data_IF_723945674233
#
_entry.id   IF_723945674233
#
_cell.length_a   1.000
_cell.length_b   1.000
_cell.length_c   1.000
_cell.angle_alpha   90.00
_cell.angle_beta   90.00
_cell.angle_gamma   90.00
#
_symmetry.space_group_name_H-M   'P 1'
#
loop_
_entity.id
_entity.type
_entity.pdbx_description
1 polymer ?
#
# COMPACT_ATOMS: atom_id res chain seq x y z
N UNK A 1 0.04 -42.91 -17.77
CA UNK A 1 0.97 -41.83 -17.30
C UNK A 1 2.47 -41.75 -17.64
N UNK A 2 3.01 -42.99 -16.63
CA UNK A 2 4.16 -42.95 -16.63
C UNK A 2 4.87 -42.98 -18.13
N UNK A 3 4.77 -43.89 -18.98
CA UNK A 3 5.16 -44.49 -20.01
C UNK A 3 4.88 -43.22 -20.87
N UNK A 4 3.85 -42.29 -20.49
CA UNK A 4 3.61 -40.60 -21.63
C UNK A 4 4.75 -40.17 -20.81
N UNK A 5 5.05 -39.76 -19.85
CA UNK A 5 5.73 -38.84 -19.01
C UNK A 5 7.07 -39.01 -19.38
N UNK A 6 7.75 -40.76 -19.30
CA UNK A 6 8.89 -40.83 -20.22
C UNK A 6 9.19 -40.53 -21.49
N UNK A 7 8.11 -40.79 -22.17
CA UNK A 7 8.56 -40.36 -23.58
C UNK A 7 7.84 -39.05 -23.91
N UNK A 8 7.62 -38.11 -23.07
CA UNK A 8 7.65 -36.62 -23.41
C UNK A 8 8.82 -36.47 -22.97
N UNK A 9 9.46 -36.76 -21.88
CA UNK A 9 10.51 -36.02 -21.18
C UNK A 9 11.88 -36.30 -21.13
N UNK A 10 12.14 -37.49 -22.78
CA UNK A 10 13.11 -38.56 -22.55
C UNK A 10 14.11 -37.13 -23.87
N UNK A 11 13.68 -36.50 -24.37
CA UNK A 11 13.97 -35.37 -25.71
C UNK A 11 13.83 -34.35 -25.24
N UNK A 12 13.37 -33.90 -24.09
CA UNK A 12 12.79 -31.95 -23.47
C UNK A 12 13.80 -31.67 -23.32
N UNK A 13 14.48 -30.15 -24.24
CA UNK A 13 14.90 -29.46 -22.99
C UNK A 13 14.74 -28.39 -22.32
N UNK A 14 14.95 -28.52 -20.93
CA UNK A 14 14.31 -27.22 -20.29
C UNK A 14 14.86 -25.56 -20.35
N UNK A 15 15.65 -25.88 -21.20
CA UNK A 15 15.96 -24.36 -21.64
C UNK A 15 15.63 -23.84 -22.74
N UNK A 16 14.86 -24.35 -23.58
CA UNK A 16 14.64 -23.92 -25.04
C UNK A 16 13.39 -23.74 -24.87
N UNK A 17 13.43 -22.06 -25.60
CA UNK A 17 11.82 -21.85 -25.48
C UNK A 17 10.60 -22.94 -26.36
N UNK A 18 9.45 -22.71 -26.39
CA UNK A 18 8.59 -23.91 -26.72
C UNK A 18 8.10 -23.55 -27.68
N UNK A 19 8.23 -23.08 -28.95
CA UNK A 19 8.17 -22.51 -30.36
C UNK A 19 8.40 -23.05 -31.22
N UNK A 20 7.81 -23.68 -32.44
CA UNK A 20 8.04 -24.13 -33.53
C UNK A 20 8.92 -23.31 -34.39
N UNK A 21 8.32 -21.88 -34.37
CA UNK A 21 9.55 -20.77 -35.49
C UNK A 21 10.48 -20.14 -34.20
N UNK A 22 11.54 -20.30 -34.82
CA UNK A 22 12.10 -18.74 -33.55
C UNK A 22 11.61 -17.39 -33.77
N UNK A 23 11.34 -17.60 -35.22
CA UNK A 23 11.27 -15.70 -35.41
C UNK A 23 9.79 -15.37 -34.61
N UNK A 24 8.61 -16.45 -34.36
CA UNK A 24 7.37 -16.07 -33.65
C UNK A 24 7.65 -16.10 -31.87
N UNK A 25 6.77 -15.10 -31.70
CA UNK A 25 6.80 -14.57 -29.83
C UNK A 25 5.81 -15.63 -29.54
N UNK A 26 6.70 -16.69 -28.41
CA UNK A 26 5.70 -17.28 -27.23
C UNK A 26 4.66 -16.34 -26.38
N UNK A 27 3.16 -16.69 -26.84
CA UNK A 27 1.89 -15.96 -26.17
C UNK A 27 2.04 -16.42 -24.91
N UNK A 28 2.15 -15.30 -23.67
CA UNK A 28 1.79 -15.81 -21.88
C UNK A 28 0.62 -15.33 -21.28
N UNK A 29 -0.65 -15.93 -21.07
CA UNK A 29 -1.57 -15.18 -20.76
C UNK A 29 -1.19 -15.55 -19.39
N UNK A 30 -1.46 -14.43 -19.30
CA UNK A 30 -1.03 -13.50 -17.14
C UNK A 30 -1.97 -13.32 -17.09
N UNK A 31 -2.80 -13.92 -16.17
CA UNK A 31 -3.72 -13.27 -15.13
C UNK A 31 -3.35 -13.15 -13.37
N UNK A 32 -3.66 -12.44 -12.35
CA UNK A 32 -3.89 -12.54 -11.30
C UNK A 32 -4.90 -12.37 -10.53
N UNK A 33 -4.82 -13.60 -9.64
CA UNK A 33 -5.79 -13.99 -8.25
C UNK A 33 -5.49 -13.45 -7.20
N UNK A 34 -6.00 -12.14 -6.70
CA UNK A 34 -5.87 -11.58 -4.98
C UNK A 34 -6.73 -12.42 -3.84
N UNK A 35 -5.68 -13.14 -3.43
CA UNK A 35 -6.63 -13.76 -2.33
C UNK A 35 -6.94 -12.56 -0.95
N UNK A 36 -5.48 -11.93 -0.43
CA UNK A 36 -5.87 -10.83 0.79
C UNK A 36 -4.99 -10.44 0.54
N UNK A 37 -5.28 -8.97 0.85
CA UNK A 37 -4.05 -7.98 1.35
C UNK A 37 -3.92 -8.51 3.04
N UNK A 38 -2.46 -8.58 2.96
CA UNK A 38 -2.40 -8.97 4.28
C UNK A 38 -1.71 -7.60 5.32
N UNK A 39 -1.20 -6.70 4.84
CA UNK A 39 -0.21 -5.67 5.59
C UNK A 39 -0.18 -4.52 4.56
N UNK A 40 -0.56 -3.11 4.95
CA UNK A 40 -0.09 -2.03 4.37
C UNK A 40 0.68 -1.13 5.18
N UNK A 41 1.80 -1.30 4.95
CA UNK A 41 2.71 -1.02 5.81
C UNK A 41 2.94 0.76 4.97
N UNK A 42 2.08 1.86 5.92
CA UNK A 42 2.28 3.26 4.80
C UNK A 42 3.70 4.06 5.42
N UNK A 43 4.44 3.72 6.50
CA UNK A 43 5.08 4.18 6.89
C UNK A 43 6.78 3.78 5.83
N UNK A 44 7.04 2.58 5.78
CA UNK A 44 7.95 2.15 4.79
C UNK A 44 7.61 1.97 3.05
N UNK A 45 6.12 2.48 2.87
CA UNK A 45 5.96 2.07 1.53
C UNK A 45 5.24 1.15 0.91
N UNK A 46 5.03 0.12 1.69
CA UNK A 46 5.16 -1.60 0.48
C UNK A 46 3.89 -2.25 1.45
N UNK A 47 3.09 -2.39 0.22
CA UNK A 47 1.68 -3.16 0.30
C UNK A 47 2.41 -4.90 0.08
N UNK A 48 1.55 -5.43 1.29
CA UNK A 48 2.38 -7.08 1.09
C UNK A 48 0.63 -7.90 0.92
N UNK A 49 0.63 -8.96 -0.73
CA UNK A 49 -0.39 -9.37 -0.54
C UNK A 49 -0.19 -11.04 -0.73
N UNK A 50 -1.16 -11.72 -0.66
CA UNK A 50 -0.96 -12.90 -0.99
C UNK A 50 -1.74 -13.28 -2.36
N UNK A 51 -1.42 -13.75 -3.00
CA UNK A 51 -1.59 -13.42 -4.42
C UNK A 51 -1.44 -14.56 -5.22
N UNK A 52 -2.20 -15.53 -6.27
CA UNK A 52 -1.57 -16.60 -7.17
C UNK A 52 -1.56 -16.12 -8.86
N UNK A 53 -0.26 -16.16 -9.25
CA UNK A 53 -0.18 -16.01 -10.59
C UNK A 53 -0.56 -17.11 -11.31
N UNK A 54 -1.29 -16.56 -12.45
CA UNK A 54 -2.12 -16.95 -13.39
C UNK A 54 -1.47 -17.51 -14.79
N UNK A 55 -0.91 -18.50 -15.37
CA UNK A 55 0.70 -18.26 -15.87
C UNK A 55 -0.42 -19.38 -16.94
N UNK A 56 -0.48 -19.35 -18.73
CA UNK A 56 -0.88 -20.31 -19.23
C UNK A 56 -0.13 -19.56 -20.16
N UNK A 57 0.67 -20.76 -21.16
CA UNK A 57 1.23 -20.94 -22.61
C UNK A 57 0.73 -22.31 -23.13
N UNK A 58 1.82 -22.18 -24.45
CA UNK A 58 1.13 -23.32 -25.40
C UNK A 58 2.96 -23.89 -25.74
N UNK A 59 2.75 -25.32 -24.99
CA UNK A 59 4.17 -25.83 -25.47
C UNK A 59 3.94 -26.84 -26.73
N UNK A 60 4.43 -27.16 -28.00
CA UNK A 60 4.43 -27.78 -29.07
C UNK A 60 5.08 -28.87 -28.80
N UNK A 61 5.99 -28.92 -28.20
CA UNK A 61 6.93 -30.55 -27.41
C UNK A 61 5.59 -31.72 -26.74
N UNK A 62 5.00 -30.66 -25.91
CA UNK A 62 4.22 -31.84 -24.91
C UNK A 62 2.96 -31.92 -24.95
N UNK A 63 2.76 -31.94 -26.63
CA UNK A 63 1.74 -32.83 -26.96
C UNK A 63 1.66 -34.26 -27.28
N UNK A 64 0.23 -34.88 -26.88
CA UNK A 64 0.03 -36.22 -27.11
C UNK A 64 -1.47 -36.61 -27.99
N UNK A 65 -1.58 -37.82 -28.39
CA UNK A 65 -2.69 -37.99 -28.82
C UNK A 65 -3.12 -38.90 -27.36
N UNK A 66 -4.52 -38.63 -26.90
CA UNK A 66 -4.76 -39.40 -25.42
C UNK A 66 -5.62 -40.76 -25.92
N UNK A 67 -5.95 -40.97 -27.22
CA UNK A 67 -6.18 -42.18 -27.73
C UNK A 67 -4.99 -43.76 -27.30
N UNK A 68 -3.34 -43.13 -27.70
CA UNK A 68 -2.48 -43.79 -27.49
C UNK A 68 -2.05 -44.08 -26.24
N UNK A 69 -2.41 -43.00 -25.02
CA UNK A 69 -2.08 -43.55 -23.94
C UNK A 69 -3.22 -43.78 -22.99
N UNK A 70 -3.94 -44.37 -23.52
CA UNK A 70 -4.97 -44.94 -22.52
C UNK A 70 -6.28 -43.35 -21.97
N UNK A 71 -6.56 -42.85 -22.62
CA UNK A 71 -7.61 -41.43 -22.47
C UNK A 71 -6.84 -40.82 -21.77
N UNK A 72 -5.52 -40.46 -21.12
CA UNK A 72 -4.83 -39.39 -20.33
C UNK A 72 -5.20 -37.85 -21.16
N UNK A 73 -5.70 -37.03 -20.22
CA UNK A 73 -6.28 -35.78 -20.99
C UNK A 73 -5.12 -34.64 -20.37
N UNK A 74 -4.28 -35.65 -19.13
CA UNK A 74 -4.14 -33.85 -18.30
C UNK A 74 -2.87 -34.66 -17.37
N UNK A 75 -1.52 -33.74 -17.33
CA UNK A 75 -0.39 -34.69 -16.58
C UNK A 75 0.22 -33.15 -15.62
N UNK A 76 0.26 -33.74 -14.31
CA UNK A 76 0.97 -32.83 -13.30
C UNK A 76 2.01 -33.05 -13.62
N UNK A 77 3.33 -32.15 -14.06
CA UNK A 77 4.73 -32.05 -14.29
C UNK A 77 5.43 -30.81 -13.24
N UNK A 78 6.55 -31.23 -12.67
CA UNK A 78 7.12 -30.12 -11.87
C UNK A 78 7.73 -29.09 -12.74
N UNK A 79 7.96 -27.78 -11.91
CA UNK A 79 8.37 -26.87 -13.03
C UNK A 79 9.49 -26.72 -13.08
N UNK A 80 11.04 -27.68 -12.26
CA UNK A 80 12.00 -27.68 -12.62
C UNK A 80 12.15 -28.94 -14.52
N UNK A 81 11.18 -29.26 -14.41
CA UNK A 81 11.46 -30.55 -15.37
C UNK A 81 11.01 -29.86 -16.88
N UNK A 82 10.31 -28.86 -16.70
CA UNK A 82 9.99 -27.87 -18.13
C UNK A 82 10.46 -26.75 -17.98
N UNK A 83 10.49 -25.89 -19.32
CA UNK A 83 10.55 -24.52 -19.63
C UNK A 83 9.21 -24.13 -18.70
N UNK A 84 9.73 -22.78 -18.05
CA UNK A 84 9.10 -21.98 -17.65
C UNK A 84 9.13 -20.38 -17.83
N UNK A 85 8.38 -19.67 -18.13
CA UNK A 85 8.68 -18.34 -18.17
C UNK A 85 8.96 -17.59 -17.46
N UNK A 86 9.69 -16.13 -16.76
CA UNK A 86 10.78 -15.86 -16.12
C UNK A 86 9.97 -14.46 -15.33
N UNK A 87 8.82 -14.76 -15.56
CA UNK A 87 7.95 -13.58 -15.44
C UNK A 87 7.73 -12.89 -13.57
N UNK A 88 8.78 -12.14 -13.49
CA UNK A 88 9.21 -11.50 -12.18
C UNK A 88 8.08 -10.03 -11.80
N UNK A 89 8.49 -9.37 -10.93
CA UNK A 89 7.28 -8.41 -10.24
C UNK A 89 9.06 -7.28 -10.49
N UNK A 90 8.47 -6.02 -11.31
CA UNK A 90 9.85 -5.39 -11.19
C UNK A 90 9.77 -4.42 -9.53
N UNK A 91 8.82 -4.04 -9.17
CA UNK A 91 8.52 -3.06 -8.25
C UNK A 91 8.60 -3.76 -6.87
N UNK A 92 9.64 -5.27 -6.71
CA UNK A 92 9.54 -5.47 -5.82
C UNK A 92 10.36 -5.24 -4.67
N UNK A 93 9.47 -5.06 -3.27
CA UNK A 93 10.61 -4.56 -1.87
C UNK A 93 11.12 -5.45 -1.38
N UNK A 94 10.86 -6.93 -1.89
CA UNK A 94 11.51 -8.18 -1.00
C UNK A 94 12.61 -8.51 -1.68
N UNK A 95 13.85 -8.82 -0.49
CA UNK A 95 14.90 -9.54 -1.20
C UNK A 95 14.81 -10.81 -1.84
N UNK A 96 13.85 -11.33 -1.91
CA UNK A 96 13.68 -12.77 -2.10
C UNK A 96 12.18 -11.91 -3.98
N UNK A 97 13.43 -11.56 -4.67
CA UNK A 97 12.84 -11.34 -6.15
C UNK A 97 11.59 -12.52 -6.35
N UNK A 98 11.95 -13.76 -5.74
CA UNK A 98 10.38 -14.10 -6.14
C UNK A 98 10.11 -14.91 -4.93
N UNK A 99 9.12 -14.35 -4.88
CA UNK A 99 8.59 -14.68 -3.47
C UNK A 99 7.35 -16.00 -4.16
N UNK A 100 7.56 -16.73 -4.65
CA UNK A 100 6.45 -17.92 -5.40
C UNK A 100 6.83 -19.09 -4.32
N UNK A 101 5.61 -20.12 -4.52
CA UNK A 101 6.11 -21.52 -3.95
C UNK A 101 5.68 -22.30 -5.02
N UNK A 102 6.96 -23.13 -5.53
CA UNK A 102 6.79 -24.09 -6.68
C UNK A 102 5.68 -24.89 -6.40
N UNK A 103 4.72 -24.71 -7.04
CA UNK A 103 3.68 -25.98 -7.72
C UNK A 103 3.87 -26.52 -9.13
N UNK A 104 3.28 -27.85 -8.89
CA UNK A 104 3.10 -28.82 -10.35
C UNK A 104 2.48 -27.89 -11.42
N UNK A 105 3.24 -27.95 -12.84
CA UNK A 105 2.35 -27.47 -13.94
C UNK A 105 1.31 -28.46 -13.95
N UNK A 106 0.18 -28.02 -14.84
CA UNK A 106 -0.77 -29.06 -15.25
C UNK A 106 -0.40 -28.90 -16.23
N UNK A 107 -0.14 -29.82 -17.62
CA UNK A 107 -0.24 -29.78 -18.87
C UNK A 107 -1.49 -31.16 -19.48
N UNK A 108 -1.96 -30.51 -20.79
CA UNK A 108 -2.93 -30.85 -21.17
C UNK A 108 -2.19 -31.32 -22.57
N UNK A 109 -3.40 -32.38 -23.07
CA UNK A 109 -2.68 -33.20 -24.05
C UNK A 109 -3.31 -32.67 -25.57
N UNK A 110 -3.43 -30.96 -25.57
CA UNK A 110 -3.41 -29.91 -26.53
C UNK A 110 -1.71 -29.37 -26.74
N UNK A 111 -1.04 -29.19 -25.31
CA UNK A 111 0.12 -28.96 -25.31
C UNK A 111 -0.32 -27.39 -24.53
N UNK A 112 -1.15 -27.37 -23.87
CA UNK A 112 -1.53 -25.95 -22.97
C UNK A 112 -0.79 -26.35 -21.40
N UNK A 113 -0.13 -25.46 -21.35
CA UNK A 113 0.49 -25.47 -19.55
C UNK A 113 -0.10 -24.77 -18.78
N UNK A 114 -0.68 -24.44 -17.68
CA UNK A 114 -1.25 -24.47 -16.63
C UNK A 114 -0.17 -24.08 -15.50
N UNK A 115 0.18 -22.91 -15.19
CA UNK A 115 1.07 -23.02 -14.33
C UNK A 115 0.49 -21.94 -13.45
N UNK A 116 0.08 -22.26 -12.09
CA UNK A 116 -0.85 -21.29 -10.57
C UNK A 116 0.39 -21.16 -9.33
N UNK A 117 1.27 -21.47 -9.36
CA UNK A 117 2.19 -20.19 -8.26
C UNK A 117 1.15 -19.91 -7.51
N UNK A 118 0.95 -19.91 -5.80
CA UNK A 118 1.01 -18.94 -4.75
C UNK A 118 2.50 -18.28 -4.31
N UNK A 119 1.87 -16.92 -3.86
CA UNK A 119 2.98 -16.44 -3.61
C UNK A 119 2.60 -14.91 -2.67
N UNK A 120 3.12 -14.97 -1.72
CA UNK A 120 3.62 -13.68 -1.09
C UNK A 120 3.91 -12.70 -1.57
N UNK A 121 3.90 -11.60 -1.86
CA UNK A 121 4.07 -10.79 -2.70
C UNK A 121 4.58 -8.85 -2.28
N UNK A 122 5.86 -8.61 -1.83
CA UNK A 122 6.00 -7.14 -1.03
C UNK A 122 6.12 -6.26 -2.31
N UNK A 123 4.89 -4.97 -2.72
CA UNK A 123 5.06 -4.07 -3.65
C UNK A 123 5.71 -3.00 -2.96
N UNK A 124 6.40 -2.38 -3.81
CA UNK A 124 6.50 -0.77 -3.35
C UNK A 124 5.40 0.24 -3.74
N UNK A 125 4.56 0.62 -2.88
CA UNK A 125 3.47 1.82 -3.32
C UNK A 125 3.22 3.21 -2.70
N UNK A 126 3.62 4.12 -3.52
CA UNK A 126 3.40 5.29 -3.26
C UNK A 126 2.12 5.99 -2.20
N UNK A 127 2.40 5.83 -1.11
CA UNK A 127 1.21 6.53 0.00
C UNK A 127 0.79 7.65 -0.60
N UNK A 128 -0.67 8.35 -0.84
CA UNK A 128 -0.69 9.38 -0.61
C UNK A 128 -1.36 9.90 0.57
N UNK A 129 -0.98 10.41 2.13
CA UNK A 129 -1.87 11.09 2.99
C UNK A 129 -2.18 12.32 3.09
N UNK A 130 -2.28 12.75 2.10
CA UNK A 130 -3.05 13.91 2.44
C UNK A 130 -4.52 14.38 3.16
N UNK A 131 -5.35 13.29 2.76
CA UNK A 131 -6.82 13.59 3.45
C UNK A 131 -6.86 12.42 4.08
N UNK A 132 -5.79 11.44 4.99
CA UNK A 132 -6.05 11.05 5.60
C UNK A 132 -6.56 11.19 6.96
N UNK A 133 -7.57 10.05 7.42
CA UNK A 133 -7.49 8.87 7.72
C UNK A 133 -8.86 8.53 6.31
N UNK A 134 -8.93 9.46 5.54
CA UNK A 134 -10.19 9.38 4.75
C UNK A 134 -9.50 9.46 3.59
N UNK A 135 -8.97 8.35 3.12
CA UNK A 135 -7.63 8.25 1.80
C UNK A 135 -7.97 7.00 0.60
N UNK A 136 -7.57 7.53 -0.68
CA UNK A 136 -8.09 6.12 -1.27
C UNK A 136 -6.79 6.02 -1.75
N UNK A 137 -5.75 4.78 -1.80
CA UNK A 137 -4.15 4.08 -2.20
C UNK A 137 -4.38 3.65 -3.55
N UNK A 138 -3.55 3.54 -4.70
CA UNK A 138 -3.11 3.15 -5.78
C UNK A 138 -2.05 2.30 -5.68
N UNK A 139 -2.47 1.47 -5.53
CA UNK A 139 -1.09 0.62 -5.46
C UNK A 139 -0.64 -0.45 -6.71
N UNK A 140 0.63 -0.12 -7.72
CA UNK A 140 0.68 -1.03 -9.38
C UNK A 140 1.56 -2.27 -8.03
N UNK A 141 1.23 -3.00 -9.09
CA UNK A 141 2.27 -4.18 -9.39
C UNK A 141 2.22 -4.97 -10.90
N UNK A 142 3.68 -4.16 -10.81
CA UNK A 142 4.44 -5.21 -12.49
C UNK A 142 5.31 -5.96 -12.58
N UNK A 143 4.54 -7.05 -13.71
CA UNK A 143 5.08 -7.84 -13.85
C UNK A 143 5.36 -7.81 -15.10
N UNK A 144 6.62 -8.59 -15.58
CA UNK A 144 7.09 -8.47 -16.76
C UNK A 144 8.08 -9.54 -16.94
N UNK A 145 8.23 -10.14 -18.60
CA UNK A 145 9.69 -11.25 -18.20
C UNK A 145 10.86 -10.61 -18.03
N UNK A 146 11.80 -11.15 -17.49
CA UNK A 146 12.98 -10.58 -16.99
C UNK A 146 14.57 -10.39 -18.12
N UNK A 147 13.97 -11.65 -18.44
CA UNK A 147 15.64 -12.39 -19.91
C UNK A 147 14.45 -11.77 -21.49
N UNK A 148 13.78 -12.00 -21.56
CA UNK A 148 13.17 -12.37 -22.94
C UNK A 148 12.61 -10.48 -23.59
N UNK A 149 12.67 -10.34 -24.76
CA UNK A 149 11.99 -9.26 -25.32
C UNK A 149 10.07 -9.45 -25.53
N UNK A 150 9.87 -8.25 -25.91
CA UNK A 150 8.29 -8.55 -26.76
C UNK A 150 8.12 -9.15 -28.10
N UNK A 151 9.44 -9.40 -28.75
CA UNK A 151 9.63 -10.26 -29.69
C UNK A 151 9.71 -11.38 -30.12
N UNK A 152 10.01 -11.92 -28.51
CA UNK A 152 10.65 -13.27 -27.86
C UNK A 152 8.96 -13.74 -27.38
N UNK A 153 8.77 -13.01 -25.92
CA UNK A 153 7.91 -13.16 -24.95
C UNK A 153 6.66 -12.22 -24.98
N UNK A 154 5.67 -12.70 -25.46
CA UNK A 154 4.36 -11.96 -25.37
C UNK A 154 3.52 -12.00 -24.37
N UNK A 155 3.71 -10.73 -23.06
CA UNK A 155 2.51 -11.32 -22.13
C UNK A 155 0.99 -10.74 -22.50
N UNK A 156 0.23 -11.41 -22.83
CA UNK A 156 -1.27 -11.14 -22.89
C UNK A 156 -2.03 -10.79 -21.15
N UNK A 157 -2.76 -10.42 -21.35
CA UNK A 157 -3.82 -10.11 -19.53
C UNK A 157 -4.80 -11.12 -20.01
N UNK A 158 -5.17 -12.54 -19.39
CA UNK A 158 -6.01 -13.10 -19.21
C UNK A 158 -7.14 -12.50 -19.13
N UNK A 159 -7.77 -11.51 -19.30
CA UNK A 159 -9.00 -11.32 -18.94
C UNK A 159 -8.70 -9.38 -18.70
N UNK A 160 -9.39 -8.82 -19.74
CA UNK A 160 -9.30 -7.69 -20.17
C UNK A 160 -9.98 -6.77 -18.74
N UNK A 161 -11.05 -7.40 -17.89
CA UNK A 161 -11.17 -6.51 -16.77
C UNK A 161 -10.22 -7.13 -15.22
N UNK A 162 -8.87 -7.19 -15.93
CA UNK A 162 -8.06 -7.01 -14.63
C UNK A 162 -8.05 -8.37 -14.34
N UNK A 163 -7.88 -8.31 -12.84
CA UNK A 163 -7.53 -9.69 -12.03
C UNK A 163 -8.61 -9.68 -11.05
N UNK A 164 -8.17 -11.43 -10.93
CA UNK A 164 -9.85 -12.57 -10.08
C UNK A 164 -10.09 -11.69 -8.67
N UNK A 165 -10.84 -11.39 -8.49
CA UNK A 165 -11.33 -11.35 -6.97
C UNK A 165 -12.34 -11.87 -6.35
N UNK A 166 -12.87 -13.36 -6.93
CA UNK A 166 -13.54 -14.10 -6.68
C UNK A 166 -13.41 -14.63 -5.51
N UNK A 167 -12.27 -15.04 -5.08
CA UNK A 167 -11.82 -15.69 -3.95
C UNK A 167 -11.56 -14.84 -2.80
N UNK A 168 -11.45 -13.50 -2.88
CA UNK A 168 -10.87 -12.69 -1.74
C UNK A 168 -11.34 -12.22 -0.57
N UNK A 169 -10.51 -12.44 0.39
CA UNK A 169 -11.25 -12.21 1.57
C UNK A 169 -11.42 -10.74 1.99
N UNK A 170 -12.40 -10.60 2.60
CA UNK A 170 -11.74 -9.03 2.52
C UNK A 170 -11.22 -8.77 4.01
N UNK A 171 -10.74 -7.64 4.16
CA UNK A 171 -9.54 -7.07 4.98
C UNK A 171 -10.48 -6.12 6.14
N UNK A 172 -10.46 -6.12 7.21
CA UNK A 172 -10.83 -5.44 8.60
C UNK A 172 -10.28 -3.72 8.82
N UNK A 173 -9.45 -3.14 7.69
CA UNK A 173 -8.55 -2.21 7.89
C UNK A 173 -8.73 -1.54 6.41
N UNK A 174 -8.88 -2.00 5.13
CA UNK A 174 -9.25 -1.98 3.72
C UNK A 174 -10.60 -2.44 3.17
N UNK A 175 -11.36 -1.44 2.71
CA UNK A 175 -11.61 -1.83 1.40
C UNK A 175 -11.29 -1.97 0.23
N UNK A 176 -11.75 -3.40 -0.55
CA UNK A 176 -10.97 -3.16 -2.11
C UNK A 176 -12.17 -2.29 -2.90
N UNK A 177 -11.71 -1.81 -3.79
CA UNK A 177 -12.14 -0.97 -4.89
C UNK A 177 -12.29 -1.68 -6.26
N UNK A 178 -11.36 -2.50 -6.42
CA UNK A 178 -10.83 -3.12 -7.67
C UNK A 178 -9.31 -3.41 -8.09
N UNK A 179 -9.70 -3.80 -8.96
CA UNK A 179 -8.17 -4.46 -9.67
C UNK A 179 -7.72 -4.80 -10.92
N UNK A 180 -7.84 -3.26 -11.88
CA UNK A 180 -7.42 -3.25 -13.13
C UNK A 180 -6.38 -3.62 -13.52
N UNK A 181 -6.18 -4.36 -15.00
CA UNK A 181 -4.80 -4.63 -15.46
C UNK A 181 -4.49 -4.48 -16.61
N UNK A 182 -3.72 -3.77 -16.75
CA UNK A 182 -3.22 -2.88 -18.37
C UNK A 182 -1.95 -3.80 -18.50
N UNK A 183 -1.73 -4.10 -19.81
CA UNK A 183 -0.57 -4.19 -20.51
C UNK A 183 0.00 -3.15 -20.81
N UNK A 184 1.15 -2.70 -20.48
CA UNK A 184 2.22 -2.09 -21.30
C UNK A 184 3.44 -2.43 -22.23
N UNK A 185 3.75 -1.44 -22.93
CA UNK A 185 5.07 -2.35 -24.02
C UNK A 185 5.67 -0.65 -23.95
N UNK A 186 6.81 -0.63 -23.27
CA UNK A 186 7.91 0.11 -22.66
C UNK A 186 9.57 -0.19 -23.75
N UNK A 187 10.26 0.62 -24.50
CA UNK A 187 11.21 1.03 -24.87
C UNK A 187 12.25 1.67 -24.00
N UNK A 188 13.14 0.44 -23.50
CA UNK A 188 14.55 1.04 -22.14
C UNK A 188 15.09 1.87 -23.10
N UNK A 189 15.50 2.77 -22.18
CA UNK A 189 16.74 3.20 -22.67
C UNK A 189 18.70 2.76 -23.14
N UNK A 190 18.18 1.43 -22.65
CA UNK A 190 19.43 0.65 -22.39
C UNK A 190 19.50 -0.55 -23.81
N UNK A 191 18.32 -0.66 -24.35
CA UNK A 191 18.02 -1.76 -25.25
C UNK A 191 17.04 -1.12 -26.13
N UNK A 192 17.18 -1.19 -27.73
CA UNK A 192 15.86 -0.74 -28.82
C UNK A 192 15.05 -1.76 -28.86
N UNK A 193 14.94 -3.05 -28.39
CA UNK A 193 13.53 -3.60 -28.40
C UNK A 193 12.52 -3.15 -27.33
N UNK A 194 11.35 -3.22 -28.07
CA UNK A 194 10.45 -3.06 -27.11
C UNK A 194 10.22 -4.52 -25.91
N UNK A 195 10.27 -4.09 -24.50
CA UNK A 195 9.64 -4.78 -23.81
C UNK A 195 8.28 -5.02 -23.05
N UNK A 196 7.49 -6.09 -22.62
CA UNK A 196 6.22 -5.81 -22.40
C UNK A 196 5.78 -6.20 -20.83
N UNK A 197 5.29 -5.74 -20.44
CA UNK A 197 4.91 -5.48 -18.84
C UNK A 197 3.34 -5.74 -18.64
N UNK A 198 2.65 -6.21 -18.02
CA UNK A 198 1.07 -6.23 -17.34
C UNK A 198 1.20 -5.69 -15.65
N UNK A 199 0.84 -4.57 -15.66
CA UNK A 199 0.31 -3.78 -14.44
C UNK A 199 -0.82 -4.06 -13.67
N UNK A 200 -0.77 -4.62 -12.78
CA UNK A 200 -1.96 -4.87 -11.75
C UNK A 200 -2.22 -3.32 -11.33
N UNK A 201 -3.41 -2.44 -10.81
CA UNK A 201 -3.33 -1.44 -9.92
C UNK A 201 -4.36 -1.57 -8.61
N UNK A 202 -3.74 -2.20 -7.64
CA UNK A 202 -4.88 -2.49 -6.17
C UNK A 202 -5.33 -1.05 -5.68
N UNK A 203 -6.27 -1.49 -5.92
CA UNK A 203 -6.82 0.30 -5.57
C UNK A 203 -7.82 -0.07 -4.33
N UNK A 204 -7.33 0.14 -3.40
CA UNK A 204 -8.21 0.60 -2.08
C UNK A 204 -8.74 1.70 -0.95
N UNK A 205 -9.30 1.68 -0.12
CA UNK A 205 -9.92 2.54 0.56
C UNK A 205 -9.85 2.46 1.73
N UNK A 206 -9.43 3.38 3.15
CA UNK A 206 -9.19 3.18 4.18
C UNK A 206 -10.94 3.32 5.02
N UNK A 207 -10.83 2.28 5.90
CA UNK A 207 -11.98 2.01 7.21
C UNK A 207 -11.49 3.08 8.11
N UNK A 208 -12.35 4.01 8.49
CA UNK A 208 -11.91 5.45 8.96
C UNK A 208 -13.08 5.51 10.57
N UNK A 209 -13.39 4.49 10.47
CA UNK A 209 -14.06 4.33 11.80
C UNK A 209 -13.10 4.31 13.69
N UNK A 210 -12.22 3.05 12.86
CA UNK A 210 -11.21 2.92 14.05
C UNK A 210 -10.50 4.41 14.09
N UNK A 211 -10.00 5.00 13.21
CA UNK A 211 -9.21 6.31 13.32
C UNK A 211 -10.04 7.84 14.39
N UNK A 212 -11.47 7.59 13.34
CA UNK A 212 -12.48 8.70 13.98
C UNK A 212 -12.33 8.05 15.35
N UNK A 213 -12.62 7.20 15.80
CA UNK A 213 -12.88 7.35 17.77
C UNK A 213 -11.37 7.22 18.31
N UNK A 214 -10.49 7.17 17.48
CA UNK A 214 -9.23 6.71 18.41
C UNK A 214 -8.22 8.15 18.47
N UNK A 215 -8.63 8.65 17.11
CA UNK A 215 -7.60 10.08 16.98
C UNK A 215 -8.60 11.65 16.96
N UNK A 216 -9.49 11.42 16.27
CA UNK A 216 -10.37 12.53 15.56
C UNK A 216 -11.31 12.93 17.25
N UNK A 217 -12.09 12.08 18.07
CA UNK A 217 -12.91 12.89 19.23
C UNK A 217 -11.97 12.86 20.65
N UNK A 218 -10.64 12.40 20.64
CA UNK A 218 -10.01 12.93 21.69
C UNK A 218 -9.34 13.75 21.63
N UNK A 219 -8.71 14.14 20.24
CA UNK A 219 -8.43 15.72 20.05
C UNK A 219 -9.91 16.74 20.01
N UNK A 220 -10.66 16.26 19.16
CA UNK A 220 -11.70 17.48 19.32
C UNK A 220 -12.13 17.82 21.09
N UNK A 221 -11.91 16.79 22.47
CA UNK A 221 -12.35 16.68 23.27
C UNK A 221 -11.03 17.64 24.21
N UNK A 222 -9.88 17.14 23.52
CA UNK A 222 -8.43 18.51 24.65
C UNK A 222 -8.60 19.95 23.52
N UNK A 223 -9.33 20.06 22.42
CA UNK A 223 -9.47 21.10 21.76
C UNK A 223 -10.57 21.89 22.52
N UNK A 224 -11.62 21.15 22.95
CA UNK A 224 -12.50 22.31 24.29
C UNK A 224 -12.01 22.47 25.36
N UNK A 225 -11.14 21.46 26.52
CA UNK A 225 -10.90 21.99 27.05
C UNK A 225 -9.96 22.88 27.17
N UNK A 226 -9.04 23.43 26.20
CA UNK A 226 -8.12 24.44 26.17
C UNK A 226 -9.05 26.00 26.13
N UNK A 227 -10.19 25.53 25.35
CA UNK A 227 -11.15 26.64 25.28
C UNK A 227 -11.92 26.83 26.89
N UNK A 228 -11.82 26.07 27.53
CA UNK A 228 -12.72 26.04 28.70
C UNK A 228 -11.51 26.67 30.02
N UNK A 229 -10.39 26.73 29.86
CA UNK A 229 -9.16 27.09 30.72
C UNK A 229 -9.12 28.17 30.64
N UNK A 230 -10.18 29.72 29.56
CA UNK A 230 -9.79 30.57 29.43
C UNK A 230 -11.23 30.69 31.00
N UNK A 231 -12.03 30.24 31.05
CA UNK A 231 -13.01 30.65 31.95
C UNK A 231 -12.78 30.36 33.26
N UNK A 232 -11.52 29.72 33.86
CA UNK A 232 -11.26 29.21 34.82
C UNK A 232 -10.83 31.06 36.01
N UNK A 233 -11.47 31.40 36.77
CA UNK A 233 -10.89 32.17 37.09
C UNK A 233 -8.89 32.23 37.57
N UNK A 234 -8.42 33.11 37.62
CA UNK A 234 -6.84 32.91 38.08
C UNK A 234 -6.37 32.58 40.29
N UNK A 235 -7.53 33.09 40.52
CA UNK A 235 -7.61 32.55 42.06
C UNK A 235 -7.59 31.56 41.96
N UNK A 236 -7.96 30.55 41.37
CA UNK A 236 -7.63 28.72 41.62
C UNK A 236 -6.66 28.60 41.46
N UNK A 237 -5.50 29.09 41.04
CA UNK A 237 -3.99 28.84 40.79
C UNK A 237 -3.98 27.51 40.01
N UNK A 238 -4.73 26.79 39.50
CA UNK A 238 -4.23 25.69 38.65
C UNK A 238 -5.03 25.97 37.19
N UNK A 239 -5.13 26.92 37.13
CA UNK A 239 -4.86 28.02 35.34
C UNK A 239 -3.71 27.29 34.55
N UNK A 240 -2.38 27.81 35.00
CA UNK A 240 -1.29 27.40 34.17
C UNK A 240 -1.39 25.51 34.39
N UNK A 241 -1.28 24.81 35.17
CA UNK A 241 -1.24 23.52 35.44
C UNK A 241 -2.41 22.94 34.05
N UNK A 242 -3.35 23.37 34.14
CA UNK A 242 -4.27 22.88 33.17
C UNK A 242 -3.75 23.39 31.79
N UNK A 243 -3.41 24.21 31.58
CA UNK A 243 -2.54 24.64 30.43
C UNK A 243 -1.29 23.93 29.82
N UNK A 244 -0.62 23.45 30.76
CA UNK A 244 0.52 22.67 30.37
C UNK A 244 0.11 21.62 30.05
N UNK A 245 -0.36 20.53 31.35
CA UNK A 245 -1.25 19.92 30.65
C UNK A 245 -1.66 19.25 29.25
N UNK A 246 -2.30 20.10 29.08
CA UNK A 246 -2.93 20.24 27.54
C UNK A 246 -1.82 20.71 26.50
N UNK A 247 -1.42 21.01 26.68
CA UNK A 247 0.14 21.16 25.94
C UNK A 247 0.78 19.75 25.75
N UNK A 248 1.21 19.49 26.80
CA UNK A 248 1.70 18.04 26.79
C UNK A 248 1.33 16.80 26.34
N UNK A 249 -0.18 16.62 26.41
CA UNK A 249 -0.89 15.56 25.91
C UNK A 249 -1.14 15.69 24.42
N UNK A 250 -1.67 16.93 23.63
CA UNK A 250 -1.29 17.79 22.35
C UNK A 250 -0.11 16.98 21.86
N UNK A 251 1.02 16.96 22.46
CA UNK A 251 2.62 16.80 21.92
C UNK A 251 2.92 15.43 21.95
N UNK A 252 2.36 14.51 22.81
CA UNK A 252 2.05 13.40 22.86
C UNK A 252 1.21 12.55 21.67
N UNK A 253 0.25 13.15 21.31
CA UNK A 253 -0.68 12.63 20.22
C UNK A 253 0.00 13.01 19.06
N UNK A 254 0.55 14.13 18.59
CA UNK A 254 0.78 14.36 17.41
C UNK A 254 2.19 13.61 17.03
N UNK A 255 3.18 13.23 18.79
CA UNK A 255 4.11 12.12 18.27
C UNK A 255 3.97 10.93 17.46
N UNK A 256 2.94 10.63 18.22
CA UNK A 256 1.93 9.15 18.58
C UNK A 256 1.26 8.72 16.77
N UNK A 257 0.98 9.72 16.99
CA UNK A 257 0.30 10.03 14.95
C UNK A 257 1.53 10.25 13.57
N UNK A 258 2.38 10.67 14.28
CA UNK A 258 3.60 10.77 13.37
C UNK A 258 5.05 9.40 13.21
N UNK A 259 4.56 8.66 14.08
CA UNK A 259 5.32 7.67 14.54
C UNK A 259 4.57 6.19 13.08
N UNK A 260 3.38 6.47 13.24
CA UNK A 260 2.75 5.46 12.05
C UNK A 260 2.41 6.29 10.77
N UNK A 261 2.58 7.28 10.40
CA UNK A 261 2.63 7.88 9.58
C UNK A 261 3.96 7.91 8.39
N UNK A 262 4.10 7.96 7.25
CA UNK A 262 5.35 7.68 6.61
C UNK A 262 6.00 8.92 6.66
N UNK A 263 7.69 9.08 6.78
CA UNK A 263 8.14 10.20 6.45
C UNK A 263 8.49 11.12 5.60
N UNK A 264 7.10 11.11 4.66
CA UNK A 264 7.50 11.64 3.42
C UNK A 264 7.03 13.28 3.44
N UNK A 265 8.03 13.82 2.48
CA UNK A 265 8.17 15.63 2.72
C UNK A 265 6.93 16.15 1.51
N UNK A 266 6.55 14.80 0.69
CA UNK A 266 5.95 15.63 -0.09
C UNK A 266 4.83 16.16 -0.19
N UNK A 267 3.89 15.37 0.98
CA UNK A 267 2.95 15.74 1.55
C UNK A 267 2.24 16.49 3.08
N UNK A 268 1.82 17.16 3.72
CA UNK A 268 2.03 17.20 5.04
C UNK A 268 0.01 16.80 4.86
N UNK A 269 0.10 15.78 6.07
CA UNK A 269 -1.55 15.29 6.26
C UNK A 269 -2.70 16.51 6.64
N UNK A 270 -3.71 17.30 6.47
CA UNK A 270 -4.30 17.66 6.52
C UNK A 270 -4.56 17.80 8.29
N UNK A 271 -5.03 16.75 9.25
CA UNK A 271 -4.79 16.62 10.24
C UNK A 271 -4.08 16.61 11.03
N UNK A 272 -2.44 16.60 10.66
CA UNK A 272 -0.86 16.84 11.00
C UNK A 272 -1.16 18.53 11.11
N UNK A 273 -1.16 18.98 9.94
CA UNK A 273 -1.54 20.75 9.91
C UNK A 273 -2.83 21.53 11.05
N UNK A 274 -3.76 20.39 11.09
CA UNK A 274 -4.58 20.81 11.99
C UNK A 274 -4.18 20.48 13.47
N UNK A 275 -3.52 20.00 14.02
CA UNK A 275 -2.98 19.26 14.78
C UNK A 275 -1.52 20.89 15.63
N UNK A 276 -0.96 20.91 14.11
CA UNK A 276 -0.11 22.17 14.26
C UNK A 276 -0.73 23.09 14.74
N UNK A 277 -1.37 23.51 14.50
CA UNK A 277 -2.28 24.92 14.43
C UNK A 277 -2.58 25.03 15.98
N UNK A 278 -3.48 23.95 16.41
CA UNK A 278 -3.61 23.89 17.77
C UNK A 278 -2.45 23.69 18.51
N UNK A 279 -1.25 23.02 18.92
CA UNK A 279 -0.39 23.29 19.73
C UNK A 279 -0.14 24.42 19.70
N UNK A 280 0.09 25.63 18.55
CA UNK A 280 0.42 26.72 18.51
C UNK A 280 -0.08 27.90 18.99
N UNK A 281 -2.12 27.24 19.26
CA UNK A 281 -2.81 28.47 19.88
C UNK A 281 -3.13 28.14 21.23
N UNK A 282 -2.58 27.22 21.81
CA UNK A 282 -2.57 26.15 23.24
C UNK A 282 -1.10 27.03 23.37
N UNK A 283 0.12 27.12 22.66
CA UNK A 283 1.40 27.98 23.62
C UNK A 283 1.34 28.97 23.50
N UNK A 284 0.18 29.64 22.51
CA UNK A 284 0.37 31.07 22.98
C UNK A 284 -0.36 31.08 23.74
N UNK A 285 -1.94 30.75 24.07
CA UNK A 285 -2.51 30.72 25.34
C UNK A 285 -2.12 30.91 26.43
N UNK A 286 -1.07 29.80 26.56
CA UNK A 286 -0.33 29.74 27.98
C UNK A 286 0.55 30.71 27.95
N UNK A 287 0.94 31.31 27.42
CA UNK A 287 1.99 32.55 27.01
C UNK A 287 1.24 33.77 27.59
N UNK A 288 0.01 33.93 27.35
CA UNK A 288 -0.87 34.73 27.31
C UNK A 288 -1.28 34.77 29.19
N UNK A 289 -1.71 33.32 29.59
CA UNK A 289 -2.23 33.18 31.02
C UNK A 289 -0.87 33.24 31.58
N UNK A 290 0.28 33.31 31.62
CA UNK A 290 1.78 33.77 32.39
C UNK A 290 1.47 35.14 32.54
N UNK A 291 1.32 35.89 31.40
CA UNK A 291 0.87 37.43 31.39
C UNK A 291 -0.19 37.72 32.45
N UNK A 292 -1.05 37.30 32.35
CA UNK A 292 -2.21 37.66 33.26
C UNK A 292 -2.42 37.79 34.64
N UNK A 293 -1.51 35.93 34.81
CA UNK A 293 -1.09 35.90 36.03
C UNK A 293 -0.14 36.81 36.65
N UNK A 294 0.80 37.05 36.11
CA UNK A 294 1.65 38.35 36.52
C UNK A 294 0.53 39.30 36.54
N UNK A 295 0.00 39.94 35.61
CA UNK A 295 -0.55 41.33 35.82
C UNK A 295 -1.24 41.46 37.03
N UNK A 296 -2.14 39.95 37.68
CA UNK A 296 -3.06 39.56 38.63
C UNK A 296 -2.42 40.00 39.63
N UNK A 297 -1.08 39.26 39.97
CA UNK A 297 -0.38 39.40 40.68
C UNK A 297 0.33 40.85 41.36
N UNK A 298 0.59 41.45 40.69
CA UNK A 298 0.67 43.13 41.10
C UNK A 298 -0.16 43.99 41.95
N UNK A 299 0.73 44.19 43.18
CA UNK A 299 0.12 44.85 44.19
C UNK A 299 0.10 45.95 43.72
N UNK A 300 -0.27 47.53 44.86
CA UNK A 300 0.18 48.78 44.50
C UNK A 300 1.09 48.98 45.11
N UNK A 301 1.67 48.74 45.82
CA UNK A 301 3.04 48.68 46.48
C UNK A 301 4.25 48.79 45.76
N UNK A 302 4.07 48.07 44.54
CA UNK A 302 5.15 47.84 43.87
C UNK A 302 5.10 48.53 42.35
N UNK A 303 3.94 48.40 42.17
CA UNK A 303 3.63 49.09 40.53
C UNK A 303 2.89 49.81 40.52
N UNK A 304 3.24 51.51 39.64
CA UNK A 304 1.95 52.14 39.31
C UNK A 304 1.68 52.09 38.08
N UNK A 305 -0.56 52.23 38.29
CA UNK A 305 -0.90 51.68 37.00
C UNK A 305 -0.66 52.68 36.01
N UNK A 306 -0.31 52.70 34.18
CA UNK A 306 -0.19 53.37 33.52
C UNK A 306 -1.76 54.21 33.45
N UNK A 307 -1.41 55.63 33.25
CA UNK A 307 -2.61 56.72 32.49
C UNK A 307 -3.58 55.96 31.51
N UNK A 308 -2.98 55.32 30.24
CA UNK A 308 -3.54 55.11 29.16
C UNK A 308 -4.25 53.69 29.25
N UNK A 309 -3.74 52.51 30.89
CA UNK A 309 -4.83 51.91 31.07
C UNK A 309 -5.89 51.88 31.74
N UNK A 310 -5.72 52.93 32.57
CA UNK A 310 -6.91 53.43 33.49
C UNK A 310 -8.13 54.18 32.44
N UNK A 311 -7.85 54.33 31.37
CA UNK A 311 -8.93 55.06 30.39
C UNK A 311 -9.42 53.66 30.09
N UNK A 312 -8.63 52.59 29.12
CA UNK A 312 -9.76 51.68 28.43
C UNK A 312 -10.25 50.44 29.41
N UNK A 313 -9.24 50.29 30.40
CA UNK A 313 -9.86 48.76 31.11
C UNK A 313 -11.19 49.07 32.08
N UNK A 314 -11.40 50.36 32.72
CA UNK A 314 -12.26 50.51 33.11
C UNK A 314 -13.63 50.53 32.68
N UNK A 315 -13.41 50.92 31.36
CA UNK A 315 -14.85 50.33 30.52
C UNK A 315 -15.48 49.40 30.75
N UNK A 316 -14.25 48.66 30.56
CA UNK A 316 -14.91 46.33 30.62
C UNK A 316 -15.59 46.02 32.01
N UNK A 317 -15.81 47.05 32.97
CA UNK A 317 -16.23 46.63 34.52
C UNK A 317 -17.27 47.37 34.68
N UNK A 318 -18.56 47.14 33.83
CA UNK A 318 -19.48 47.78 34.01
C UNK A 318 -20.70 46.47 33.53
#
# INVERSE_FOLDING_TARGET
EKRLLNALLASYNTLERPVANESEPLEVRFGLTLQQIIDVDEKNQILTTNVWLNLEWNDYNLRWNDSEFGGVKDLRITPNKLWKPDVLMYNSADEGFDGTYQTNVVVRSGGSCLYVPPGIFKSTCKMDITWFPFDDQHCDMKFGSWTYDGNQLDLVLKDENGGDLSDFITNGEWYLIGMPGKKNTITYACCPEPYVDVTFTIMIRRRTLYYFFNLIVPCVLISSMALLGFTLPPDSGEKLTLGVTILLSLTVFLNLVAETLPQVSDAIPLLGTYFNCIMFMVASSVVLTVVVLNYHHRTADIHEMPQWMSTNIYITKF
#
